data_IF_323321309734
#
_entry.id   IF_323321309734
#
_cell.length_a   1.000
_cell.length_b   1.000
_cell.length_c   1.000
_cell.angle_alpha   90.00
_cell.angle_beta   90.00
_cell.angle_gamma   90.00
#
_symmetry.space_group_name_H-M   'P 1'
#
loop_
_entity.id
_entity.type
_entity.pdbx_description
1 polymer ?
#
# COMPACT_ATOMS: atom_id res chain seq x y z
N UNK A 1 25.69 10.42 17.36
CA UNK A 1 27.24 11.39 17.84
C UNK A 1 28.52 11.13 17.35
N UNK A 2 29.00 10.19 16.72
CA UNK A 2 30.40 9.30 16.54
C UNK A 2 30.64 10.21 14.83
N UNK A 3 29.09 9.59 14.08
CA UNK A 3 29.40 9.56 12.24
C UNK A 3 29.18 10.90 12.20
N UNK A 4 28.95 11.83 13.04
CA UNK A 4 28.94 13.44 12.79
C UNK A 4 30.16 13.92 12.99
N UNK A 5 31.14 13.66 13.72
CA UNK A 5 32.62 13.75 14.47
C UNK A 5 33.51 13.06 13.19
N UNK A 6 33.30 11.88 12.99
CA UNK A 6 34.08 11.12 11.55
C UNK A 6 34.01 12.27 10.18
N UNK A 7 32.70 12.54 10.36
CA UNK A 7 32.61 13.35 8.73
C UNK A 7 33.32 15.10 9.03
N UNK A 8 33.10 15.57 9.95
CA UNK A 8 33.96 16.87 9.91
C UNK A 8 35.42 16.41 9.87
N UNK A 9 35.77 15.65 10.26
CA UNK A 9 37.50 15.08 10.45
C UNK A 9 37.69 14.85 9.04
N UNK A 10 36.60 14.02 8.37
CA UNK A 10 37.23 13.96 6.73
C UNK A 10 37.07 14.96 5.92
N UNK A 11 36.34 16.41 6.20
CA UNK A 11 36.76 17.27 5.80
C UNK A 11 37.70 17.79 6.12
N UNK A 12 38.59 17.66 7.06
CA UNK A 12 39.99 18.42 7.50
C UNK A 12 41.03 18.00 6.79
N UNK A 13 41.34 16.36 7.06
CA UNK A 13 42.74 15.20 6.35
C UNK A 13 42.47 15.59 4.90
N UNK A 14 43.63 16.27 4.37
CA UNK A 14 43.50 16.46 2.66
C UNK A 14 44.03 14.99 2.20
N UNK A 15 44.47 14.07 3.29
CA UNK A 15 44.76 12.27 2.40
C UNK A 15 43.45 11.72 1.82
N UNK A 16 42.74 12.52 1.87
CA UNK A 16 41.79 11.37 1.34
C UNK A 16 41.59 10.76 -0.49
N UNK A 17 41.93 10.17 -0.92
CA UNK A 17 42.05 9.26 -1.85
C UNK A 17 40.74 9.58 -3.33
N UNK A 18 40.56 10.47 -3.97
CA UNK A 18 39.93 10.88 -5.38
C UNK A 18 39.18 10.00 -5.32
N UNK A 19 38.84 8.43 -5.18
CA UNK A 19 38.20 6.89 -5.78
C UNK A 19 37.56 6.78 -4.14
N UNK A 20 37.61 7.54 -2.96
CA UNK A 20 36.68 7.28 -1.73
C UNK A 20 35.60 7.72 -1.82
N UNK A 21 34.71 6.24 -1.33
CA UNK A 21 33.21 6.95 -1.49
C UNK A 21 32.57 6.58 0.12
N UNK A 22 32.01 7.50 1.03
CA UNK A 22 31.02 7.04 1.61
C UNK A 22 29.53 6.68 1.43
N UNK A 23 29.33 5.76 1.88
CA UNK A 23 27.76 4.77 1.35
C UNK A 23 27.00 4.82 2.74
N UNK A 24 25.89 5.52 2.85
CA UNK A 24 25.22 5.49 3.81
C UNK A 24 24.10 5.27 3.54
N UNK A 25 23.00 4.32 4.35
CA UNK A 25 22.26 3.36 4.03
C UNK A 25 21.26 3.90 5.12
N UNK A 26 19.64 4.55 4.81
CA UNK A 26 19.27 4.80 6.36
C UNK A 26 17.32 5.08 5.67
N UNK A 27 16.79 4.50 6.44
CA UNK A 27 14.84 4.70 6.45
C UNK A 27 15.04 6.37 6.73
N UNK A 28 14.10 7.13 6.12
CA UNK A 28 13.82 8.57 6.45
C UNK A 28 13.07 8.45 7.98
N UNK A 29 14.55 9.73 8.37
CA UNK A 29 14.00 9.79 9.92
C UNK A 29 14.20 11.05 10.17
N UNK A 30 13.78 11.99 11.02
CA UNK A 30 13.59 13.15 11.45
C UNK A 30 14.81 13.93 12.41
N UNK A 31 15.77 12.74 12.89
CA UNK A 31 16.94 12.92 13.65
C UNK A 31 17.89 12.58 13.13
N UNK A 32 18.16 12.10 11.46
CA UNK A 32 19.04 12.21 10.99
C UNK A 32 19.56 13.39 10.99
N UNK A 33 21.08 13.65 11.13
CA UNK A 33 21.56 14.89 11.46
C UNK A 33 21.70 15.82 9.61
N UNK A 34 21.13 16.59 10.31
CA UNK A 34 21.18 17.87 8.67
C UNK A 34 22.58 18.27 8.30
N UNK A 35 23.47 18.40 8.65
CA UNK A 35 24.59 18.51 7.97
C UNK A 35 25.39 17.16 7.10
N UNK A 36 24.90 16.27 7.52
CA UNK A 36 25.11 15.18 6.62
C UNK A 36 24.12 14.75 5.34
N UNK A 37 23.29 15.38 5.56
CA UNK A 37 22.44 15.53 4.22
C UNK A 37 22.91 16.62 3.53
N UNK A 38 23.43 17.40 3.65
CA UNK A 38 23.02 18.91 3.33
C UNK A 38 24.59 18.62 2.35
N UNK A 39 25.68 17.83 3.08
CA UNK A 39 26.90 17.37 2.35
C UNK A 39 27.32 15.92 1.45
N UNK A 40 25.94 15.36 1.91
CA UNK A 40 26.17 14.39 0.77
C UNK A 40 25.15 14.17 -0.52
N UNK A 41 25.03 12.84 -1.50
CA UNK A 41 24.29 13.24 -2.56
C UNK A 41 23.13 11.83 -2.16
N UNK A 42 21.95 12.23 -2.38
CA UNK A 42 20.84 11.59 -1.66
C UNK A 42 20.16 11.02 -2.55
N UNK A 43 20.31 9.41 -2.39
CA UNK A 43 19.65 8.88 -3.24
C UNK A 43 18.83 8.23 -2.72
N UNK A 44 17.37 8.09 -3.51
CA UNK A 44 15.69 7.61 -2.50
C UNK A 44 15.59 6.16 -3.55
N UNK A 45 15.23 5.05 -3.09
CA UNK A 45 15.12 4.27 -3.35
C UNK A 45 13.43 3.81 -3.37
N UNK A 46 12.82 4.05 -3.85
CA UNK A 46 11.01 3.74 -3.83
C UNK A 46 10.50 2.48 -4.72
N UNK A 47 10.00 1.69 -4.01
CA UNK A 47 9.42 0.41 -4.98
C UNK A 47 8.34 1.22 -5.93
N UNK A 48 8.26 0.16 -7.14
CA UNK A 48 7.99 0.43 -8.30
C UNK A 48 6.52 1.22 -8.39
N UNK A 49 5.87 2.53 -8.97
CA UNK A 49 4.46 2.69 -8.68
C UNK A 49 3.76 1.91 -9.74
N UNK A 50 2.23 1.79 -9.53
CA UNK A 50 1.45 1.23 -10.90
C UNK A 50 1.04 -0.17 -10.89
N UNK A 51 0.08 -0.87 -11.32
CA UNK A 51 0.45 -2.15 -10.91
C UNK A 51 0.72 -2.86 -12.09
N UNK A 52 1.26 -2.18 -13.65
CA UNK A 52 2.11 -2.85 -14.60
C UNK A 52 3.56 -3.00 -14.07
N UNK A 53 4.23 -2.13 -12.95
CA UNK A 53 4.84 -2.39 -12.57
C UNK A 53 5.35 -3.02 -11.65
N UNK A 54 4.62 -3.23 -11.00
CA UNK A 54 4.55 -3.94 -9.73
C UNK A 54 4.57 -5.66 -10.06
N UNK A 55 3.58 -5.79 -11.28
CA UNK A 55 3.81 -7.03 -11.95
C UNK A 55 4.90 -7.48 -12.67
N UNK A 56 5.34 -6.68 -13.26
CA UNK A 56 6.86 -6.83 -14.26
C UNK A 56 8.00 -7.01 -13.31
N UNK A 57 7.61 -6.36 -11.69
CA UNK A 57 8.87 -6.97 -10.50
C UNK A 57 8.80 -8.10 -10.24
N UNK A 58 7.31 -8.88 -9.94
CA UNK A 58 6.99 -9.85 -9.23
C UNK A 58 7.49 -10.74 -10.63
N UNK A 59 7.23 -10.94 -11.65
CA UNK A 59 7.71 -11.79 -12.86
C UNK A 59 8.95 -11.97 -13.42
N UNK A 60 9.51 -10.54 -12.88
CA UNK A 60 11.30 -10.43 -13.18
C UNK A 60 12.31 -11.32 -12.48
N UNK A 61 11.67 -10.95 -10.40
CA UNK A 61 12.39 -11.25 -9.32
C UNK A 61 11.62 -12.80 -8.55
N UNK A 62 10.76 -12.64 -8.62
CA UNK A 62 10.05 -13.70 -8.18
C UNK A 62 9.58 -15.07 -8.92
N UNK A 63 9.14 -14.76 -9.84
CA UNK A 63 8.12 -15.72 -10.92
C UNK A 63 10.16 -16.08 -11.61
N UNK A 64 10.73 -17.09 -11.10
CA UNK A 64 11.69 -17.98 -11.92
C UNK A 64 10.92 -18.61 -13.30
N UNK A 65 11.74 -18.46 -14.42
CA UNK A 65 11.21 -18.58 -16.06
C UNK A 65 11.13 -20.16 -15.70
N UNK A 66 12.13 -20.96 -15.17
CA UNK A 66 12.68 -22.29 -15.15
C UNK A 66 10.81 -22.94 -14.38
N UNK A 67 10.82 -22.43 -13.34
CA UNK A 67 9.69 -23.12 -12.05
C UNK A 67 8.42 -22.15 -13.31
N UNK A 68 8.27 -21.14 -14.07
CA UNK A 68 7.32 -20.99 -14.41
C UNK A 68 6.50 -22.00 -15.66
N UNK A 69 7.69 -22.43 -16.28
CA UNK A 69 7.86 -23.35 -17.39
C UNK A 69 7.48 -24.98 -16.77
N UNK A 70 7.95 -25.57 -15.84
CA UNK A 70 7.91 -26.64 -15.11
C UNK A 70 7.08 -26.81 -14.21
N UNK A 71 6.06 -27.34 -14.29
CA UNK A 71 5.10 -27.95 -13.40
C UNK A 71 4.33 -29.61 -13.71
N UNK A 72 3.73 -30.09 -12.88
CA UNK A 72 3.32 -31.17 -13.65
C UNK A 72 1.84 -31.00 -14.06
N UNK A 73 1.09 -30.11 -13.92
CA UNK A 73 0.01 -29.27 -14.14
C UNK A 73 0.20 -28.15 -14.55
N UNK A 74 0.84 -28.18 -15.81
CA UNK A 74 1.45 -27.02 -16.64
C UNK A 74 0.58 -25.63 -16.91
N UNK A 75 -0.91 -26.13 -17.11
CA UNK A 75 -1.97 -25.27 -17.17
C UNK A 75 -2.53 -24.07 -15.84
N UNK A 76 -2.86 -25.24 -14.90
CA UNK A 76 -3.79 -24.65 -13.52
C UNK A 76 -2.37 -23.83 -12.63
N UNK A 77 -0.78 -24.48 -13.13
CA UNK A 77 -0.19 -23.65 -12.61
C UNK A 77 0.25 -22.40 -12.80
N UNK A 78 0.30 -21.92 -14.53
CA UNK A 78 0.71 -20.72 -15.13
C UNK A 78 -0.37 -19.62 -14.69
N UNK A 79 -1.40 -20.11 -15.03
CA UNK A 79 -2.81 -19.23 -14.87
C UNK A 79 -2.76 -18.88 -13.48
N UNK A 80 -2.76 -19.86 -12.15
CA UNK A 80 -3.01 -19.89 -10.96
C UNK A 80 -1.51 -18.72 -10.61
N UNK A 81 -0.33 -18.83 -10.40
CA UNK A 81 0.79 -17.89 -10.49
C UNK A 81 0.64 -16.25 -11.21
N UNK A 82 0.16 -16.30 -12.59
CA UNK A 82 -0.11 -15.01 -12.59
C UNK A 82 -1.24 -14.20 -12.12
N UNK A 83 -2.36 -15.42 -11.50
CA UNK A 83 -2.98 -14.73 -10.68
C UNK A 83 -2.73 -14.55 -9.46
N UNK A 84 -1.93 -14.95 -8.42
CA UNK A 84 -1.15 -14.34 -7.69
C UNK A 84 -0.66 -13.36 -7.76
N UNK A 85 0.21 -13.18 -9.03
CA UNK A 85 0.90 -12.29 -9.19
C UNK A 85 -0.01 -10.79 -9.53
N UNK A 86 -1.01 -10.83 -10.13
CA UNK A 86 -2.18 -9.91 -9.99
C UNK A 86 -3.06 -9.90 -8.98
N UNK A 87 -2.80 -10.66 -7.87
CA UNK A 87 -3.72 -10.32 -6.25
C UNK A 87 -2.27 -9.50 -6.03
N UNK A 88 -1.02 -9.88 -5.74
CA UNK A 88 -0.01 -9.38 -5.42
C UNK A 88 0.02 -7.90 -5.71
N UNK A 89 0.13 -7.42 -6.81
CA UNK A 89 0.16 -5.98 -7.53
C UNK A 89 -0.67 -5.25 -6.97
N UNK A 90 -2.04 -5.85 -6.93
CA UNK A 90 -3.40 -5.59 -6.43
C UNK A 90 -3.47 -4.82 -5.38
N UNK A 91 -2.86 -5.82 -4.35
CA UNK A 91 -3.13 -5.56 -3.03
C UNK A 91 -1.77 -4.46 -2.57
N UNK A 92 -0.90 -4.59 -3.08
CA UNK A 92 0.27 -3.35 -2.96
C UNK A 92 -0.28 -2.15 -3.57
N UNK A 93 -0.85 -1.89 -4.75
CA UNK A 93 -1.41 -0.59 -5.17
C UNK A 93 -2.47 0.17 -4.40
N UNK A 94 -3.58 -0.52 -3.78
CA UNK A 94 -4.62 -0.46 -2.94
C UNK A 94 -3.66 0.53 -2.46
N UNK A 95 -2.92 0.54 -1.45
CA UNK A 95 -2.36 1.22 -0.33
C UNK A 95 -2.42 2.85 -0.63
N UNK A 96 -2.46 3.00 -1.95
CA UNK A 96 -2.18 4.20 -2.63
C UNK A 96 -3.76 4.88 -2.28
N UNK A 97 -4.74 4.16 -2.31
CA UNK A 97 -5.71 4.98 -1.43
C UNK A 97 -6.57 5.34 -0.26
N UNK A 98 -5.33 5.22 0.61
CA UNK A 98 -5.26 5.14 1.87
C UNK A 98 -6.33 4.40 2.34
N UNK A 99 -7.44 5.06 3.17
CA UNK A 99 -8.75 4.15 4.14
C UNK A 99 -9.78 3.50 2.96
N UNK A 100 -9.74 4.07 2.01
CA UNK A 100 -10.60 3.21 0.75
C UNK A 100 -10.14 1.91 0.05
N UNK A 101 -8.86 1.82 0.61
CA UNK A 101 -7.66 0.47 -0.20
C UNK A 101 -7.68 -0.18 0.79
N UNK A 102 -7.09 0.17 2.03
CA UNK A 102 -6.98 -0.29 3.56
C UNK A 102 -7.18 0.57 4.72
N UNK A 103 -7.54 -0.09 5.91
CA UNK A 103 -7.95 0.78 7.15
C UNK A 103 -6.32 0.64 7.71
N UNK A 104 -5.46 -0.07 7.57
CA UNK A 104 -4.15 -0.12 8.38
C UNK A 104 -3.24 -0.26 6.65
N UNK A 105 -2.17 0.29 7.09
CA UNK A 105 -1.08 -0.04 5.55
C UNK A 105 0.10 -1.13 6.50
N UNK A 106 -0.52 -1.95 5.49
CA UNK A 106 0.09 -3.75 5.28
C UNK A 106 1.88 -3.67 4.34
N UNK A 107 2.50 -3.83 4.62
CA UNK A 107 3.74 -3.74 3.93
C UNK A 107 3.92 -5.63 3.21
N UNK A 108 2.80 -5.71 2.28
CA UNK A 108 2.67 -7.29 1.26
C UNK A 108 4.15 -7.29 0.86
N UNK A 109 5.17 -8.08 0.76
CA UNK A 109 6.13 -8.00 0.05
C UNK A 109 7.01 -9.59 -1.34
N UNK A 110 7.89 -9.09 -1.52
CA UNK A 110 8.13 -10.66 -2.34
C UNK A 110 8.50 -11.88 -1.63
N UNK A 111 8.19 -12.04 -0.49
CA UNK A 111 8.70 -13.35 0.15
C UNK A 111 6.93 -14.13 0.82
N UNK A 112 6.03 -12.76 0.35
CA UNK A 112 4.49 -13.36 0.57
C UNK A 112 3.77 -13.97 -0.69
N UNK A 113 4.32 -13.67 -2.11
CA UNK A 113 4.23 -13.91 -2.81
C UNK A 113 4.92 -15.66 -3.35
N UNK A 114 6.64 -15.46 -2.74
CA UNK A 114 7.12 -16.65 -2.82
C UNK A 114 6.54 -18.31 -2.31
N UNK A 115 6.42 -17.61 -0.57
CA UNK A 115 5.81 -19.24 -0.34
C UNK A 115 4.29 -18.86 -0.74
N UNK A 116 3.70 -18.26 -1.46
CA UNK A 116 2.05 -18.69 -1.75
C UNK A 116 2.86 -18.82 -3.20
N UNK A 117 3.34 -18.77 -4.32
CA UNK A 117 3.63 -19.74 -5.19
C UNK A 117 4.05 -20.85 -5.02
N UNK A 118 5.28 -21.17 -3.72
CA UNK A 118 5.67 -22.48 -3.44
C UNK A 118 4.38 -23.31 -3.14
N UNK A 119 3.24 -23.23 -1.77
CA UNK A 119 2.31 -23.63 -1.56
C UNK A 119 1.21 -24.30 -2.59
N UNK A 120 1.12 -23.42 -3.81
CA UNK A 120 0.33 -24.18 -4.88
C UNK A 120 0.84 -24.63 -5.60
N UNK A 121 2.25 -24.88 -6.11
CA UNK A 121 3.42 -25.68 -6.60
C UNK A 121 3.00 -27.12 -5.65
N UNK A 122 3.14 -26.98 -4.71
CA UNK A 122 2.90 -28.38 -3.39
C UNK A 122 1.92 -28.80 -3.81
N UNK A 123 0.57 -28.51 -3.39
CA UNK A 123 -0.68 -28.63 -3.87
C UNK A 123 -1.45 -29.12 -5.24
N UNK A 124 -0.55 -28.59 -6.54
CA UNK A 124 -0.45 -29.09 -7.62
C UNK A 124 0.07 -30.38 -8.01
N UNK A 125 1.23 -30.50 -7.17
CA UNK A 125 2.30 -31.17 -7.33
C UNK A 125 1.63 -32.50 -6.65
N UNK A 126 0.86 -32.48 -5.52
CA UNK A 126 0.77 -33.94 -4.54
C UNK A 126 -0.64 -34.43 -5.00
N UNK A 127 -1.61 -33.60 -5.76
CA UNK A 127 -3.10 -33.98 -7.13
C UNK A 127 -2.18 -34.47 -7.58
N UNK A 128 -1.66 -35.83 -8.42
CA UNK A 128 -1.08 -36.01 -9.42
C UNK A 128 -2.40 -37.06 -10.02
N UNK A 129 -3.08 -38.02 -9.03
CA UNK A 129 -4.18 -38.20 -10.10
C UNK A 129 -5.38 -37.68 -10.51
N UNK A 130 -5.16 -38.73 -11.62
CA UNK A 130 -5.98 -37.75 -12.66
C UNK A 130 -5.72 -36.38 -13.61
N UNK A 131 -4.33 -36.30 -14.47
CA UNK A 131 -4.30 -35.06 -15.20
C UNK A 131 -5.24 -35.30 -16.48
N UNK A 132 -6.87 -34.91 -16.16
CA UNK A 132 -7.86 -34.39 -17.30
C UNK A 132 -7.51 -33.71 -17.79
N UNK A 133 -6.78 -33.87 -19.01
CA UNK A 133 -6.69 -32.03 -19.77
C UNK A 133 -8.24 -31.47 -20.19
N UNK A 134 -8.90 -32.29 -20.21
CA UNK A 134 -10.80 -31.63 -20.52
C UNK A 134 -11.25 -31.02 -19.20
N UNK A 135 -10.30 -31.51 -17.28
CA UNK A 135 -10.78 -31.23 -16.46
C UNK A 135 -10.06 -30.27 -15.37
N UNK A 136 -9.31 -29.15 -16.09
CA UNK A 136 -8.44 -28.73 -15.09
C UNK A 136 -8.06 -28.15 -13.50
N UNK A 137 -10.03 -28.09 -13.58
CA UNK A 137 -10.42 -28.10 -11.75
C UNK A 137 -10.43 -28.89 -11.26
N UNK A 138 -10.62 -30.49 -12.07
CA UNK A 138 -10.47 -31.53 -10.69
C UNK A 138 -9.21 -31.70 -9.69
N UNK A 139 -9.78 -31.96 -8.74
CA UNK A 139 -8.54 -32.27 -7.54
C UNK A 139 -7.81 -30.99 -6.86
N UNK A 140 -8.00 -29.90 -7.47
CA UNK A 140 -7.42 -28.91 -6.78
C UNK A 140 -8.42 -28.07 -5.29
N UNK A 141 -7.51 -28.66 -4.03
CA UNK A 141 -8.24 -28.20 -3.05
C UNK A 141 -8.22 -27.15 -3.00
N UNK A 142 -9.33 -26.22 -3.53
CA UNK A 142 -9.52 -24.61 -3.53
C UNK A 142 -9.91 -23.94 -2.14
N UNK A 143 -10.52 -24.35 -1.38
CA UNK A 143 -10.42 -23.80 -0.30
C UNK A 143 -9.18 -24.31 0.70
N UNK A 144 -8.81 -24.78 0.61
CA UNK A 144 -6.74 -25.21 1.61
C UNK A 144 -6.40 -24.03 0.83
N UNK A 145 -5.90 -24.34 -0.71
CA UNK A 145 -5.27 -23.07 -1.15
C UNK A 145 -5.52 -21.56 -0.75
N UNK A 146 -7.38 -21.17 -0.85
CA UNK A 146 -7.43 -19.96 -0.65
C UNK A 146 -6.99 -19.80 0.71
N UNK A 147 -7.32 -20.54 1.80
CA UNK A 147 -6.99 -20.07 3.52
C UNK A 147 -5.63 -20.04 3.34
N UNK A 148 -4.89 -20.99 2.89
CA UNK A 148 -2.99 -20.83 3.58
C UNK A 148 -2.51 -19.54 2.55
N UNK A 149 -3.33 -19.16 1.14
CA UNK A 149 -2.40 -17.96 1.08
C UNK A 149 -3.58 -16.87 1.14
N UNK A 150 -4.15 -16.78 1.68
CA UNK A 150 -5.39 -15.69 1.82
C UNK A 150 -4.97 -15.64 3.54
N UNK A 151 -5.82 -16.27 4.56
CA UNK A 151 -5.71 -16.23 5.83
C UNK A 151 -4.22 -16.53 6.61
N UNK A 152 -3.15 -17.12 5.90
CA UNK A 152 -2.02 -16.99 6.56
C UNK A 152 -1.03 -16.76 5.90
N UNK A 153 -0.63 -17.12 4.84
CA UNK A 153 0.59 -16.18 3.88
C UNK A 153 0.21 -14.43 4.10
N UNK A 154 -0.68 -14.16 3.69
CA UNK A 154 -0.97 -12.65 3.28
C UNK A 154 -1.86 -12.43 4.46
N UNK A 155 -2.57 -13.10 5.12
CA UNK A 155 -3.86 -12.50 6.39
C UNK A 155 -3.23 -12.38 7.49
N UNK A 156 -1.55 -12.80 7.48
CA UNK A 156 -0.77 -12.94 8.77
C UNK A 156 -0.43 -11.61 9.28
N UNK A 157 -0.21 -10.65 8.10
CA UNK A 157 -0.75 -9.18 8.16
C UNK A 157 -1.54 -8.82 9.03
N UNK A 158 -2.33 -9.05 8.31
CA UNK A 158 -3.77 -8.42 8.37
C UNK A 158 -4.32 -8.46 9.98
N UNK A 159 -4.03 -6.80 10.68
CA UNK A 159 -4.50 -7.00 11.79
C UNK A 159 -5.98 -6.80 11.72
N UNK A 160 -6.57 -5.84 11.27
CA UNK A 160 -8.25 -5.83 10.87
C UNK A 160 -8.96 -6.48 10.35
N UNK A 161 -9.91 -6.72 10.77
CA UNK A 161 -10.91 -7.99 10.35
C UNK A 161 -12.11 -7.64 9.20
N UNK A 162 -11.93 -6.38 9.08
CA UNK A 162 -12.58 -5.29 8.02
C UNK A 162 -11.92 -5.95 6.66
N UNK A 163 -10.15 -5.06 6.71
CA UNK A 163 -8.98 -5.04 6.00
C UNK A 163 -9.37 -6.82 5.47
N UNK A 164 -9.22 -7.69 6.39
CA UNK A 164 -9.04 -9.23 6.15
C UNK A 164 -10.04 -9.91 5.40
N UNK A 165 -11.57 -9.60 5.83
CA UNK A 165 -12.30 -9.92 4.66
C UNK A 165 -12.35 -8.98 3.32
N UNK A 166 -11.69 -7.83 3.14
CA UNK A 166 -11.59 -7.56 1.93
C UNK A 166 -10.26 -8.20 1.74
N UNK A 167 -9.14 -8.52 1.70
CA UNK A 167 -8.60 -9.31 1.10
C UNK A 167 -8.80 -10.74 0.59
N UNK A 168 -9.45 -11.59 1.53
CA UNK A 168 -10.58 -12.46 0.97
C UNK A 168 -11.44 -12.13 -0.42
N UNK A 169 -11.94 -11.58 -0.45
CA UNK A 169 -12.72 -11.23 -1.43
C UNK A 169 -11.91 -10.95 -2.81
N UNK A 170 -10.44 -10.08 -2.37
CA UNK A 170 -9.87 -9.75 -3.71
C UNK A 170 -9.12 -10.97 -4.41
N UNK A 171 -8.68 -11.80 -3.23
CA UNK A 171 -8.27 -13.05 -3.41
C UNK A 171 -8.91 -13.95 -4.24
N UNK A 172 -10.31 -13.79 -3.72
CA UNK A 172 -11.07 -14.85 -4.91
C UNK A 172 -11.48 -14.40 -6.03
N UNK A 173 -11.26 -13.01 -6.82
CA UNK A 173 -11.10 -12.29 -7.73
C UNK A 173 -9.92 -13.29 -9.25
N UNK A 174 -8.74 -13.80 -8.05
CA UNK A 174 -7.62 -14.19 -9.18
C UNK A 174 -7.04 -15.43 -8.67
N UNK A 175 -7.78 -15.80 -7.90
CA UNK A 175 -7.51 -17.20 -7.12
C UNK A 175 -8.71 -18.34 -6.64
N UNK A 176 -8.92 -18.27 -7.86
CA UNK A 176 -10.34 -19.39 -7.85
C UNK A 176 -10.38 -20.08 -8.91
N UNK A 177 -11.22 -21.02 -9.00
CA UNK A 177 -11.62 -22.34 -10.01
C UNK A 177 -11.97 -21.44 -11.45
N UNK A 178 -12.55 -20.31 -11.71
CA UNK A 178 -13.10 -19.15 -12.41
C UNK A 178 -11.81 -19.32 -13.60
N UNK A 179 -10.76 -19.11 -13.05
CA UNK A 179 -9.58 -18.49 -13.76
C UNK A 179 -9.35 -19.37 -14.81
N UNK A 180 -9.49 -20.58 -14.59
CA UNK A 180 -9.29 -21.65 -15.54
C UNK A 180 -9.94 -21.75 -16.75
N UNK A 181 -11.21 -20.82 -16.69
CA UNK A 181 -11.49 -20.93 -18.25
C UNK A 181 -11.11 -20.37 -18.57
N UNK A 182 -11.14 -20.52 -19.84
CA UNK A 182 -10.51 -19.60 -21.36
C UNK A 182 -11.31 -18.32 -21.34
N UNK A 183 -10.54 -17.24 -21.31
CA UNK A 183 -11.05 -15.65 -21.23
C UNK A 183 -11.19 -15.13 -20.07
N UNK A 184 -11.05 -15.82 -18.71
CA UNK A 184 -11.79 -15.01 -17.71
C UNK A 184 -11.24 -13.75 -17.57
N UNK A 185 -11.82 -12.81 -16.92
CA UNK A 185 -11.44 -11.68 -17.38
C UNK A 185 -11.17 -11.08 -15.56
N UNK A 186 -10.57 -10.17 -14.88
CA UNK A 186 -10.04 -9.75 -13.90
C UNK A 186 -10.40 -8.54 -13.50
N UNK A 187 -11.08 -7.76 -14.44
CA UNK A 187 -11.71 -6.01 -14.43
C UNK A 187 -13.23 -6.80 -15.62
N UNK A 188 -14.25 -5.54 -15.44
CA UNK A 188 -15.08 -5.48 -16.14
C UNK A 188 -14.98 -4.57 -17.51
N UNK A 189 -13.72 -3.99 -17.92
CA UNK A 189 -13.08 -3.25 -18.80
C UNK A 189 -12.86 -4.36 -19.84
N UNK A 190 -12.14 -5.54 -19.31
CA UNK A 190 -11.73 -6.64 -20.23
C UNK A 190 -10.29 -7.17 -20.25
N UNK A 191 -9.15 -5.79 -19.96
CA UNK A 191 -8.30 -5.39 -20.39
C UNK A 191 -7.26 -5.97 -19.72
N UNK A 192 -7.54 -6.26 -17.96
CA UNK A 192 -6.85 -7.27 -17.09
C UNK A 192 -7.66 -8.71 -17.24
N UNK A 193 -6.89 -9.69 -18.10
CA UNK A 193 -7.21 -11.06 -18.14
C UNK A 193 -6.48 -12.11 -17.60
N UNK A 194 -6.96 -13.66 -17.09
CA UNK A 194 -5.55 -14.90 -17.35
C UNK A 194 -5.04 -14.91 -18.61
N UNK A 195 -3.89 -15.44 -18.68
CA UNK A 195 -3.27 -15.73 -20.08
C UNK A 195 -3.68 -17.10 -20.35
N UNK A 196 -3.90 -16.85 -21.48
CA UNK A 196 -4.20 -18.06 -22.47
C UNK A 196 -3.79 -20.18 -21.90
N UNK A 197 -4.16 -20.57 -21.85
CA UNK A 197 -3.54 -22.23 -21.57
C UNK A 197 -1.97 -22.41 -22.40
N UNK A 198 -1.96 -21.84 -23.26
CA UNK A 198 -0.31 -21.86 -23.89
C UNK A 198 0.50 -20.86 -23.76
N UNK A 199 0.31 -20.28 -23.22
CA UNK A 199 1.07 -18.88 -22.80
C UNK A 199 2.84 -19.24 -22.31
N UNK A 200 3.88 -18.76 -22.95
CA UNK A 200 5.03 -18.97 -22.81
C UNK A 200 5.75 -18.08 -21.74
N UNK A 201 6.23 -17.76 -20.71
CA UNK A 201 7.20 -16.82 -19.85
C UNK A 201 7.19 -15.82 -20.45
N UNK A 202 8.02 -15.71 -22.09
CA UNK A 202 8.00 -14.24 -22.67
C UNK A 202 6.64 -14.22 -23.18
N UNK A 203 5.69 -14.52 -23.33
CA UNK A 203 4.35 -14.09 -23.64
C UNK A 203 3.19 -13.40 -22.79
N UNK A 204 3.48 -13.70 -21.16
CA UNK A 204 3.65 -13.27 -20.04
C UNK A 204 3.85 -11.74 -19.77
N UNK A 205 5.01 -11.48 -19.77
CA UNK A 205 6.07 -10.21 -20.19
C UNK A 205 5.51 -9.60 -21.13
N UNK A 206 5.47 -9.99 -22.12
CA UNK A 206 4.47 -9.28 -23.51
C UNK A 206 3.39 -8.31 -22.96
N UNK A 207 2.77 -9.32 -22.87
CA UNK A 207 1.09 -9.08 -22.39
C UNK A 207 1.41 -7.89 -20.91
N UNK A 208 2.31 -8.45 -19.68
CA UNK A 208 2.63 -6.79 -18.94
C UNK A 208 2.75 -5.57 -19.48
N UNK A 209 3.95 -5.94 -20.44
CA UNK A 209 4.26 -4.87 -21.20
C UNK A 209 3.53 -3.99 -21.89
N UNK A 210 2.65 -4.52 -22.45
CA UNK A 210 1.31 -3.60 -23.27
C UNK A 210 0.26 -3.32 -22.05
N UNK A 211 -0.45 -3.62 -20.73
CA UNK A 211 -1.05 -3.19 -19.93
C UNK A 211 -0.77 -1.65 -19.69
N UNK A 212 -1.77 -0.43 -19.64
CA UNK A 212 -1.61 0.51 -19.28
C UNK A 212 -0.58 0.97 -17.81
N UNK A 213 0.14 1.79 -17.99
CA UNK A 213 1.27 2.41 -16.85
C UNK A 213 0.25 3.08 -15.77
N UNK A 214 -0.84 3.57 -16.01
CA UNK A 214 -1.96 3.70 -15.04
C UNK A 214 -3.41 3.02 -15.00
N UNK A 215 -3.43 2.39 -14.27
CA UNK A 215 -4.54 1.65 -13.61
C UNK A 215 -5.62 1.71 -13.16
N UNK A 216 -7.02 1.82 -13.98
CA UNK A 216 -8.10 2.40 -13.89
C UNK A 216 -8.71 2.03 -12.43
N UNK A 217 -9.67 2.04 -11.35
CA UNK A 217 -10.08 1.65 -9.93
C UNK A 217 -10.46 0.69 -9.85
N UNK A 218 -11.29 0.11 -11.20
CA UNK A 218 -12.04 -0.62 -11.15
C UNK A 218 -11.13 -1.93 -11.08
N UNK A 219 -9.63 -2.80 -11.59
CA UNK A 219 -8.77 -4.00 -11.23
C UNK A 219 -8.54 -3.72 -9.88
N UNK A 220 -8.73 -2.48 -8.97
CA UNK A 220 -8.46 -2.80 -7.61
C UNK A 220 -10.09 -3.16 -7.25
N UNK A 221 -11.50 -3.17 -7.74
CA UNK A 221 -12.42 -3.70 -7.21
C UNK A 221 -12.70 -2.10 -6.60
N UNK A 222 -12.33 -0.78 -7.14
CA UNK A 222 -12.78 0.28 -6.65
C UNK A 222 -13.83 1.38 -7.65
N UNK A 223 -14.60 2.21 -7.14
CA UNK A 223 -15.41 3.04 -8.33
C UNK A 223 -14.01 4.18 -8.71
N UNK A 224 -15.02 5.17 -9.52
CA UNK A 224 -13.72 5.65 -10.08
C UNK A 224 -13.19 6.96 -9.20
N UNK A 225 -14.31 7.24 -8.31
CA UNK A 225 -14.17 8.47 -7.12
C UNK A 225 -12.75 8.14 -6.49
N UNK A 226 -12.57 6.82 -6.03
CA UNK A 226 -11.35 6.64 -5.71
C UNK A 226 -10.27 7.61 -6.46
N UNK A 227 -10.00 7.17 -7.47
CA UNK A 227 -8.83 8.06 -8.08
C UNK A 227 -9.03 9.56 -7.82
N UNK A 228 -10.15 10.31 -7.71
CA UNK A 228 -10.59 11.45 -7.52
C UNK A 228 -9.89 11.40 -6.44
N UNK A 229 -10.71 11.00 -5.17
CA UNK A 229 -9.75 11.40 -3.83
C UNK A 229 -8.57 10.72 -3.72
N UNK A 230 -7.62 10.77 -4.15
CA UNK A 230 -6.25 9.87 -4.40
C UNK A 230 -5.57 11.07 -5.11
N UNK A 231 -6.17 11.61 -6.44
CA UNK A 231 -5.55 12.80 -6.94
C UNK A 231 -5.57 14.11 -6.02
N UNK A 232 -6.64 14.54 -5.32
CA UNK A 232 -7.00 15.31 -4.66
C UNK A 232 -6.44 15.39 -3.17
N UNK A 233 -5.79 14.16 -2.59
CA UNK A 233 -4.75 14.31 -1.81
C UNK A 233 -3.70 14.19 -2.02
N UNK A 234 -3.16 13.95 -3.42
CA UNK A 234 -1.98 14.13 -3.55
C UNK A 234 -1.41 15.65 -3.70
N UNK A 235 -2.78 16.32 -4.47
CA UNK A 235 -2.62 17.23 -5.01
C UNK A 235 -2.57 18.67 -4.00
N UNK A 236 -3.36 18.00 -2.77
CA UNK A 236 -3.41 18.99 -1.59
C UNK A 236 -1.56 18.47 -1.07
N UNK A 237 -1.28 17.85 -0.35
CA UNK A 237 0.55 17.33 -0.44
C UNK A 237 1.38 18.02 -1.21
N UNK A 238 0.97 18.32 -2.36
CA UNK A 238 2.08 19.00 -3.44
C UNK A 238 1.55 20.59 -2.78
N UNK A 239 0.27 21.13 -2.33
CA UNK A 239 0.50 22.26 -2.47
C UNK A 239 0.90 23.14 -1.36
N UNK A 240 0.58 21.81 -0.43
CA UNK A 240 0.96 22.27 1.14
C UNK A 240 2.94 22.13 1.13
N UNK A 241 3.33 21.45 0.89
CA UNK A 241 4.78 20.95 0.43
C UNK A 241 5.40 22.27 -0.37
N UNK A 242 5.10 22.87 -1.38
CA UNK A 242 5.23 24.28 -1.70
C UNK A 242 4.85 25.05 -1.15
N UNK A 243 4.11 25.32 -0.53
CA UNK A 243 3.94 26.29 0.49
C UNK A 243 4.89 26.39 1.74
N UNK A 244 5.37 25.25 2.28
CA UNK A 244 6.28 24.74 3.09
C UNK A 244 7.50 25.20 2.80
N UNK A 245 7.72 25.58 1.48
CA UNK A 245 9.32 25.67 0.74
C UNK A 245 9.44 27.27 0.73
N UNK A 246 8.20 27.76 0.66
CA UNK A 246 7.72 29.29 0.13
C UNK A 246 8.41 29.84 1.17
N UNK A 247 9.78 30.52 0.98
CA UNK A 247 10.40 31.76 1.59
C UNK A 247 9.93 32.80 2.06
N UNK A 248 9.62 32.68 3.52
CA UNK A 248 9.38 33.73 4.71
C UNK A 248 9.62 35.18 3.84
N UNK A 249 9.93 35.82 2.65
CA UNK A 249 9.96 36.83 2.70
C UNK A 249 8.79 37.50 3.26
N UNK A 250 9.31 38.35 4.61
CA UNK A 250 8.34 39.09 5.10
C UNK A 250 7.65 40.36 3.90
N UNK A 251 6.57 39.96 3.97
CA UNK A 251 5.78 41.04 3.44
C UNK A 251 5.02 41.23 5.27
N UNK A 252 5.79 42.67 5.48
CA UNK A 252 5.33 43.61 5.90
C UNK A 252 4.34 43.95 5.34
N UNK A 253 2.97 42.81 5.36
CA UNK A 253 1.58 43.66 5.38
C UNK A 253 0.92 44.13 6.10
N UNK A 254 0.79 45.72 6.42
CA UNK A 254 0.42 46.30 7.58
C UNK A 254 -1.17 45.70 7.96
N UNK A 255 -1.72 45.19 8.53
CA UNK A 255 -3.17 44.81 8.51
C UNK A 255 -3.40 42.70 8.64
N UNK A 256 -2.29 42.44 8.34
CA UNK A 256 -2.64 40.99 8.77
C UNK A 256 -2.13 40.53 10.09
N UNK A 257 -3.27 39.96 10.71
CA UNK A 257 -3.06 39.25 12.07
C UNK A 257 -2.44 38.39 12.53
N UNK A 258 -1.87 38.43 13.57
CA UNK A 258 -1.30 37.42 13.37
C UNK A 258 -1.76 36.36 14.18
N UNK A 259 -1.24 35.37 14.18
CA UNK A 259 -1.99 34.10 14.80
C UNK A 259 -2.62 34.14 16.04
N UNK A 260 -1.55 34.72 16.76
CA UNK A 260 -2.20 35.38 18.28
C UNK A 260 -3.80 36.31 18.33
N UNK A 261 -3.56 37.39 17.44
CA UNK A 261 -4.39 37.60 17.33
C UNK A 261 -5.90 37.03 16.76
N UNK A 262 -5.92 36.22 15.25
CA UNK A 262 -6.74 35.21 15.16
C UNK A 262 -7.42 34.17 16.43
N UNK A 263 -6.37 33.77 17.39
CA UNK A 263 -6.96 32.85 18.30
C UNK A 263 -7.52 33.38 19.42
N UNK A 264 -6.78 35.04 19.67
CA UNK A 264 -7.74 35.32 20.74
C UNK A 264 -8.91 35.89 20.02
N UNK A 265 -9.18 36.39 19.02
CA UNK A 265 -10.50 36.82 18.46
C UNK A 265 -11.45 35.59 18.07
N UNK A 266 -10.85 34.64 18.17
CA UNK A 266 -11.90 33.33 18.01
C UNK A 266 -12.29 32.69 19.90
N UNK A 267 -11.38 32.90 20.33
CA UNK A 267 -11.49 33.15 21.76
C UNK A 267 -12.77 33.46 22.61
N UNK A 268 -12.57 34.93 22.49
CA UNK A 268 -13.47 35.72 22.13
C UNK A 268 -15.10 35.43 22.10
N UNK A 269 -14.87 34.96 20.69
CA UNK A 269 -16.33 34.93 19.93
C UNK A 269 -17.12 33.47 20.67
N UNK A 270 -16.09 32.68 21.05
CA UNK A 270 -16.43 31.27 21.85
C UNK A 270 -17.39 31.99 23.20
N UNK A 271 -16.14 32.86 23.81
CA UNK A 271 -16.93 33.22 25.41
C UNK A 271 -18.02 34.02 25.38
N UNK A 272 -18.43 34.81 24.00
CA UNK A 272 -20.00 35.42 23.84
C UNK A 272 -20.74 34.51 23.54
N UNK A 273 -20.51 33.35 22.61
CA UNK A 273 -22.00 32.76 22.76
C UNK A 273 -21.67 31.72 23.87
N UNK A 274 -20.78 31.17 25.09
CA UNK A 274 -21.51 30.34 25.86
C UNK A 274 -22.19 30.93 26.86
N UNK A 275 -23.27 30.36 27.19
CA UNK A 275 -24.61 30.83 28.12
C UNK A 275 -23.67 30.86 28.96
N UNK A 276 -24.63 32.07 30.52
CA UNK A 276 -24.42 32.68 31.49
C UNK A 276 -24.13 30.85 32.17
N UNK A 277 -23.36 31.02 32.98
CA UNK A 277 -23.04 29.32 34.14
C UNK A 277 -24.36 29.37 35.26
N UNK A 278 -24.75 27.90 34.80
CA UNK A 278 -25.80 27.97 35.53
C UNK A 278 -25.43 27.70 37.29
N UNK A 279 -26.10 29.04 37.69
CA UNK A 279 -25.76 29.49 39.25
C UNK A 279 -27.35 28.43 39.64
N UNK A 280 -26.59 27.35 40.54
CA UNK A 280 -27.29 26.32 41.71
C UNK A 280 -28.92 26.96 42.61
N UNK A 281 -28.53 28.58 43.06
CA UNK A 281 -29.71 29.04 43.86
C UNK A 281 -30.86 29.06 42.42
N UNK A 282 -31.05 29.19 41.18
CA UNK A 282 -31.78 29.76 39.96
C UNK A 282 -31.84 28.40 39.31
N UNK A 283 -31.80 26.86 40.05
CA UNK A 283 -32.10 26.22 38.92
C UNK A 283 -33.24 25.47 39.81
N UNK A 284 -34.06 24.97 38.73
CA UNK A 284 -36.00 23.74 39.16
C UNK A 284 -35.19 22.65 40.48
N UNK A 285 -36.04 22.67 41.46
CA UNK A 285 -35.63 21.75 42.13
C UNK A 285 -35.26 20.44 42.30
N UNK A 286 -35.61 20.08 40.73
CA UNK A 286 -35.68 18.75 40.15
C UNK A 286 -34.37 18.97 39.46
N UNK A 287 -33.72 19.55 38.57
CA UNK A 287 -32.46 19.59 37.80
C UNK A 287 -31.55 18.90 38.49
N UNK A 288 -30.84 19.25 39.76
CA UNK A 288 -29.67 19.24 40.23
C UNK A 288 -30.45 18.28 41.69
N UNK A 289 -31.48 17.13 40.96
CA UNK A 289 -31.43 15.75 42.61
C UNK A 289 -29.89 14.97 42.08
N UNK A 290 -29.32 14.89 42.91
CA UNK A 290 -27.81 13.68 42.52
C UNK A 290 -28.92 12.31 42.81
N UNK A 291 -29.30 12.08 41.84
CA UNK A 291 -28.90 10.33 41.39
C UNK A 291 -28.01 9.91 41.57
N UNK A 292 -27.90 8.67 42.64
CA UNK A 292 -26.49 7.96 42.81
C UNK A 292 -25.82 8.14 41.46
N UNK A 293 -24.36 8.98 41.68
CA UNK A 293 -23.16 8.48 41.15
C UNK A 293 -22.56 9.80 40.41
N UNK A 294 -22.29 10.98 40.32
CA UNK A 294 -21.03 12.19 39.22
C UNK A 294 -21.99 12.94 39.34
N UNK A 295 -21.62 14.27 40.34
CA UNK A 295 -21.17 15.56 39.42
C UNK A 295 -20.37 15.68 39.70
N UNK A 296 -19.65 15.69 38.75
CA UNK A 296 -18.05 16.01 38.67
C UNK A 296 -17.52 17.54 39.52
N UNK A 297 -16.36 17.26 39.81
CA UNK A 297 -15.70 18.54 40.17
C UNK A 297 -14.77 18.95 38.82
#
# INVERSE_FOLDING_TARGET
PGLRRVLQSINEDSMLSENFRLWLTSMPCDYFPVPVLQKGIKLTNEPPKGLRANLMRSFKNVVKKEDFETCVRKEPWKKLVFGLCFFHATIQERCKFGPLGWNKLYGFNDSDLETSMQVLRMFLEENKSEIDTKNLDQGIPWDALSYVSGQINYGGRVTDDWDRRCLMNILSIFYSPDILREGYKFSRSGVFFAPKINSSYERALRYITKLPSQADPEIFGMHENANLSFQRRETDRILNIILSIQPNVGTGVDGARTSSEIVSFAAMDMEERVPATLQRMSAHPDILIRKKGVLDS
#
